data_IF_682917883069
#
_entry.id   IF_682917883069
#
_cell.length_a   1.000
_cell.length_b   1.000
_cell.length_c   1.000
_cell.angle_alpha   90.00
_cell.angle_beta   90.00
_cell.angle_gamma   90.00
#
_symmetry.space_group_name_H-M   'P 1'
#
loop_
_entity.id
_entity.type
_entity.pdbx_description
1 polymer ?
#
# COMPACT_ATOMS: atom_id res chain seq x y z
N UNK A 1 -2.44 -20.79 -13.00
CA UNK A 1 -1.27 -20.19 -13.02
C UNK A 1 -1.06 -19.76 -14.44
N UNK A 2 -0.56 -18.74 -14.60
CA UNK A 2 -0.24 -18.31 -16.15
C UNK A 2 0.14 -17.24 -16.34
N UNK A 3 1.55 -17.73 -17.01
CA UNK A 3 2.51 -16.61 -17.89
C UNK A 3 2.70 -16.45 -18.56
N UNK A 4 2.80 -14.56 -19.07
CA UNK A 4 2.78 -14.14 -20.13
C UNK A 4 3.91 -14.53 -20.53
N UNK A 5 4.30 -14.24 -22.15
CA UNK A 5 5.51 -14.51 -22.92
C UNK A 5 6.70 -13.41 -22.59
N UNK A 6 7.03 -12.76 -21.89
CA UNK A 6 8.16 -11.55 -21.20
C UNK A 6 8.63 -11.86 -20.09
N UNK A 7 8.31 -12.71 -19.36
CA UNK A 7 9.32 -12.54 -17.70
C UNK A 7 8.63 -11.64 -16.81
N UNK A 8 8.10 -10.34 -17.58
CA UNK A 8 8.18 -9.46 -16.35
C UNK A 8 6.84 -9.59 -15.11
N UNK A 9 7.43 -9.53 -14.65
CA UNK A 9 6.53 -9.37 -12.82
C UNK A 9 5.60 -8.25 -13.34
N UNK A 10 4.34 -8.23 -13.50
CA UNK A 10 3.54 -7.10 -13.02
C UNK A 10 3.06 -7.29 -11.42
N UNK A 11 3.78 -6.04 -10.98
CA UNK A 11 3.27 -5.13 -9.85
C UNK A 11 1.82 -4.81 -9.90
N UNK A 12 0.85 -5.68 -9.51
CA UNK A 12 -0.55 -5.08 -9.66
C UNK A 12 -0.83 -3.88 -8.95
N UNK A 13 -0.98 -2.92 -9.82
CA UNK A 13 -1.16 -1.63 -9.21
C UNK A 13 -2.89 -1.59 -8.58
N UNK A 14 -2.94 -1.78 -7.68
CA UNK A 14 -4.72 -1.32 -7.38
C UNK A 14 -4.47 0.20 -7.93
N UNK A 15 -6.22 0.34 -8.74
CA UNK A 15 -7.10 1.31 -9.54
C UNK A 15 -5.76 2.05 -10.86
N UNK A 16 -5.89 0.88 -11.72
CA UNK A 16 -5.91 1.60 -13.25
C UNK A 16 -6.91 1.93 -14.13
N UNK A 17 -7.85 2.75 -13.47
CA UNK A 17 -7.97 3.79 -14.51
C UNK A 17 -7.66 3.83 -15.63
N UNK A 18 -7.30 3.50 -16.85
CA UNK A 18 -6.60 3.76 -18.19
C UNK A 18 -6.98 5.35 -18.15
N UNK A 19 -6.15 6.06 -18.34
CA UNK A 19 -6.30 7.17 -18.06
C UNK A 19 -6.11 7.95 -19.20
N UNK A 20 -6.70 8.18 -20.48
CA UNK A 20 -5.65 9.07 -21.17
C UNK A 20 -6.17 10.31 -21.05
N UNK A 21 -5.05 10.77 -21.61
CA UNK A 21 -5.45 12.86 -21.48
C UNK A 21 -5.56 13.04 -22.94
N UNK A 22 -6.36 13.44 -23.81
CA UNK A 22 -6.56 13.73 -24.79
C UNK A 22 -6.35 15.76 -24.80
N UNK A 23 -5.67 15.97 -25.67
CA UNK A 23 -5.52 17.50 -25.94
C UNK A 23 -6.85 17.76 -27.14
N UNK A 24 -7.69 18.17 -26.79
CA UNK A 24 -8.92 19.04 -27.90
C UNK A 24 -8.86 20.98 -27.93
N UNK A 25 -7.70 20.73 -28.76
CA UNK A 25 -8.25 22.50 -28.63
C UNK A 25 -7.63 23.58 -27.05
N UNK A 26 -6.60 23.18 -26.91
CA UNK A 26 -6.05 24.46 -26.06
C UNK A 26 -6.44 23.55 -24.17
N UNK A 27 -7.07 22.64 -24.51
CA UNK A 27 -7.79 22.20 -22.95
C UNK A 27 -7.38 20.79 -22.77
N UNK A 28 -7.03 20.37 -21.35
CA UNK A 28 -7.27 19.03 -21.07
C UNK A 28 -7.92 18.35 -20.79
N UNK A 29 -8.56 17.43 -21.25
CA UNK A 29 -9.53 16.34 -20.97
C UNK A 29 -9.30 15.08 -20.77
N UNK A 30 -9.83 14.86 -19.12
CA UNK A 30 -9.84 13.70 -18.90
C UNK A 30 -11.06 12.63 -19.29
N UNK A 31 -10.67 11.83 -20.02
CA UNK A 31 -11.62 10.45 -20.47
C UNK A 31 -11.34 9.16 -19.74
N UNK A 32 -12.36 8.56 -19.11
CA UNK A 32 -12.77 6.85 -18.59
C UNK A 32 -12.83 6.18 -19.60
N UNK A 33 -11.81 5.61 -20.21
CA UNK A 33 -12.57 4.63 -21.30
C UNK A 33 -12.94 3.09 -20.75
N UNK A 34 -12.29 2.85 -19.74
CA UNK A 34 -13.07 1.71 -19.11
C UNK A 34 -13.19 1.95 -17.83
N UNK A 35 -14.93 1.97 -17.76
CA UNK A 35 -15.68 1.86 -16.35
C UNK A 35 -15.79 0.66 -15.49
N UNK A 36 -15.29 -0.55 -16.34
CA UNK A 36 -15.69 -1.64 -15.63
C UNK A 36 -14.21 -1.89 -14.75
N UNK A 37 -14.62 -2.19 -13.88
CA UNK A 37 -13.20 -3.10 -13.10
C UNK A 37 -12.86 -4.12 -13.23
N UNK A 38 -11.74 -4.73 -13.68
CA UNK A 38 -11.73 -6.05 -13.77
C UNK A 38 -12.04 -7.10 -12.45
N UNK A 39 -11.93 -6.43 -11.48
CA UNK A 39 -12.37 -6.93 -10.29
C UNK A 39 -13.20 -6.66 -9.51
N UNK A 40 -14.54 -7.07 -8.38
CA UNK A 40 -15.18 -6.77 -7.72
C UNK A 40 -14.62 -5.96 -6.68
N UNK A 41 -15.48 -5.19 -5.99
CA UNK A 41 -15.03 -4.19 -4.65
C UNK A 41 -14.28 -5.02 -3.56
N UNK A 42 -12.91 -4.49 -3.20
CA UNK A 42 -12.46 -5.64 -2.30
C UNK A 42 -13.09 -5.36 -0.64
N UNK A 43 -13.67 -6.40 -0.39
CA UNK A 43 -14.53 -6.40 0.59
C UNK A 43 -13.34 -6.05 2.41
N UNK A 44 -12.69 -6.70 1.96
CA UNK A 44 -11.42 -6.91 3.25
C UNK A 44 -11.13 -5.73 3.48
N UNK A 45 -11.35 -4.82 4.89
CA UNK A 45 -10.48 -3.31 5.14
C UNK A 45 -8.70 -3.58 5.13
N UNK A 46 -8.14 -4.56 5.41
CA UNK A 46 -6.92 -4.70 5.38
C UNK A 46 -6.23 -4.25 3.50
N UNK A 47 -7.08 -4.11 3.36
CA UNK A 47 -7.12 -3.75 1.27
C UNK A 47 -6.92 -2.57 1.59
N UNK A 48 -7.42 -1.91 2.00
CA UNK A 48 -7.60 -0.24 1.80
C UNK A 48 -6.27 0.36 2.46
N UNK A 49 -5.85 1.15 2.38
CA UNK A 49 -4.82 2.16 3.09
C UNK A 49 -5.31 3.01 4.12
N UNK A 50 -6.47 3.51 4.06
CA UNK A 50 -6.97 4.42 5.01
C UNK A 50 -7.46 3.37 6.27
N UNK A 51 -7.66 2.07 6.02
CA UNK A 51 -8.03 0.96 7.54
C UNK A 51 -6.37 0.85 7.79
N UNK A 52 -5.49 0.93 7.13
CA UNK A 52 -4.36 0.51 7.98
C UNK A 52 -2.81 2.13 8.37
N UNK A 53 -4.07 2.85 8.14
CA UNK A 53 -3.06 4.48 8.51
C UNK A 53 -2.41 3.96 10.57
N UNK A 54 -1.21 3.81 10.27
CA UNK A 54 -0.43 3.90 11.94
C UNK A 54 -1.18 5.07 12.85
N UNK A 55 -1.69 4.62 13.87
CA UNK A 55 -1.66 5.86 14.86
C UNK A 55 0.10 6.77 15.26
N UNK A 56 -0.06 7.75 15.91
CA UNK A 56 1.38 8.36 16.66
C UNK A 56 1.89 7.50 17.72
N UNK A 57 1.08 6.86 18.10
CA UNK A 57 1.60 5.79 19.01
C UNK A 57 2.38 4.58 18.51
N UNK A 58 1.90 3.78 17.15
CA UNK A 58 2.15 2.77 16.11
C UNK A 58 3.53 3.64 15.70
N UNK A 59 3.43 4.79 15.25
CA UNK A 59 4.28 5.07 14.48
C UNK A 59 5.59 5.32 15.31
N UNK A 60 5.45 6.11 16.90
CA UNK A 60 6.99 6.38 17.42
C UNK A 60 7.44 4.80 17.90
N UNK A 61 6.83 3.74 18.20
CA UNK A 61 7.45 2.54 18.69
C UNK A 61 8.23 1.99 17.13
N UNK A 62 7.25 1.81 15.94
CA UNK A 62 8.13 1.81 14.84
C UNK A 62 9.36 2.24 14.59
N UNK A 63 9.84 4.22 14.88
CA UNK A 63 10.48 4.55 14.95
C UNK A 63 11.66 4.54 16.22
N UNK A 64 11.21 4.23 17.55
CA UNK A 64 11.96 3.56 18.47
C UNK A 64 12.68 2.47 18.43
N UNK A 65 11.76 1.51 17.69
CA UNK A 65 12.59 -0.13 18.15
C UNK A 65 13.08 0.31 16.25
N UNK A 66 13.05 0.69 15.55
CA UNK A 66 14.12 0.43 14.46
C UNK A 66 15.47 1.17 15.13
N UNK A 67 15.39 2.66 15.72
CA UNK A 67 16.83 3.08 15.90
C UNK A 67 17.55 1.88 16.78
N UNK A 68 17.00 1.09 17.39
CA UNK A 68 17.40 0.03 18.15
C UNK A 68 17.57 -1.50 17.37
N UNK A 69 17.75 -1.19 15.79
CA UNK A 69 18.21 -2.09 15.11
C UNK A 69 17.16 -2.92 14.57
N UNK A 70 15.79 -3.02 15.66
CA UNK A 70 14.85 -4.07 15.50
C UNK A 70 14.22 -4.95 14.14
N UNK A 71 13.84 -5.99 13.82
CA UNK A 71 13.40 -6.00 12.26
C UNK A 71 12.01 -5.87 12.21
N UNK A 72 11.76 -6.03 10.99
CA UNK A 72 10.25 -5.55 10.75
C UNK A 72 8.74 -6.48 11.45
N UNK A 73 9.01 -7.77 11.50
CA UNK A 73 8.27 -9.07 12.21
C UNK A 73 8.79 -8.56 13.69
N UNK A 74 9.53 -8.14 14.35
CA UNK A 74 9.64 -7.87 15.58
C UNK A 74 8.99 -6.40 15.88
N UNK A 75 8.93 -5.90 15.56
CA UNK A 75 7.92 -4.36 15.42
C UNK A 75 6.62 -5.01 15.15
N UNK A 76 6.27 -5.75 14.38
CA UNK A 76 4.68 -5.90 14.28
C UNK A 76 4.46 -6.86 15.15
N UNK A 77 4.87 -7.84 15.97
CA UNK A 77 4.82 -8.44 16.79
C UNK A 77 4.75 -7.65 18.27
N UNK A 78 5.47 -6.50 18.28
CA UNK A 78 5.43 -5.19 19.66
C UNK A 78 4.13 -4.74 19.48
N UNK A 79 3.59 -4.10 18.19
CA UNK A 79 2.34 -3.85 18.01
C UNK A 79 1.04 -4.60 18.16
N UNK A 80 1.50 -6.02 17.17
CA UNK A 80 0.08 -6.62 17.79
C UNK A 80 0.34 -7.44 19.37
N UNK A 81 0.95 -7.30 20.20
CA UNK A 81 0.84 -7.14 21.64
C UNK A 81 0.11 -6.35 21.97
N UNK A 82 0.58 -4.79 21.89
CA UNK A 82 -0.33 -3.73 22.08
C UNK A 82 -1.74 -3.89 21.99
N UNK A 83 -1.81 -4.18 20.69
CA UNK A 83 -3.27 -3.72 19.50
C UNK A 83 -3.31 -5.47 19.02
N UNK A 84 -4.20 -6.24 19.23
CA UNK A 84 -4.21 -7.71 18.65
C UNK A 84 -5.37 -7.67 17.69
N UNK A 85 -6.11 -6.46 17.51
CA UNK A 85 -6.97 -5.78 15.90
C UNK A 85 -6.20 -5.00 15.26
N UNK A 86 -4.78 -5.13 15.36
CA UNK A 86 -4.34 -4.01 14.49
C UNK A 86 -4.27 -4.70 12.95
N UNK A 87 -4.64 -3.79 11.82
CA UNK A 87 -4.29 -4.15 10.79
C UNK A 87 -2.99 -3.84 9.60
N UNK A 88 -2.04 -3.18 10.77
CA UNK A 88 -0.94 -3.02 10.45
C UNK A 88 -0.17 -4.62 9.59
N UNK A 89 0.27 -4.76 8.77
CA UNK A 89 1.08 -5.16 7.97
C UNK A 89 2.82 -5.10 8.07
N UNK A 90 3.35 -5.99 7.76
CA UNK A 90 4.99 -6.29 8.11
C UNK A 90 5.34 -5.14 6.68
N UNK A 91 4.87 -5.47 5.21
CA UNK A 91 5.23 -4.14 4.55
C UNK A 91 4.47 -2.86 5.10
N UNK A 92 3.69 -2.54 5.78
CA UNK A 92 3.81 -1.21 6.29
C UNK A 92 4.79 -0.68 6.99
N UNK A 93 5.31 -1.84 7.83
CA UNK A 93 6.16 -0.88 8.74
C UNK A 93 7.31 -1.32 8.03
N UNK A 94 7.48 -2.08 6.99
CA UNK A 94 9.28 -1.87 6.34
C UNK A 94 9.08 -0.24 5.28
N UNK A 95 7.80 0.13 4.98
CA UNK A 95 7.53 0.94 4.20
C UNK A 95 8.07 2.54 5.07
N UNK A 96 7.91 2.37 6.61
CA UNK A 96 7.79 3.17 7.41
C UNK A 96 9.36 3.28 7.70
N UNK A 97 10.06 2.59 8.04
CA UNK A 97 11.41 2.05 8.34
C UNK A 97 12.24 2.63 7.21
N UNK A 98 11.78 2.35 5.81
CA UNK A 98 12.39 3.13 4.70
C UNK A 98 12.97 4.58 4.59
N UNK A 99 11.28 5.29 5.07
CA UNK A 99 11.28 6.64 5.46
C UNK A 99 12.45 7.40 6.46
N UNK A 100 12.40 6.23 7.80
CA UNK A 100 13.03 6.81 9.09
C UNK A 100 14.59 6.66 8.82
N UNK A 101 15.36 6.13 7.95
CA UNK A 101 16.60 5.65 7.56
C UNK A 101 17.28 6.26 6.22
N UNK A 102 16.38 7.52 5.77
CA UNK A 102 16.68 8.25 5.08
C UNK A 102 17.82 9.28 5.67
#
# INVERSE_FOLDING_TARGET
>A
MSLDRDGSRKRLSLDTLDTMQVIITDKWRLEVQHKHHNYSRSLDPSTHNVYRRRTLAQKDLIESMTNTGARSMQILNAIQKEDPETRVSATDIRNERKAIRV
#
